data_IF_727305112804
#
_entry.id   IF_727305112804
#
_cell.length_a   1.000
_cell.length_b   1.000
_cell.length_c   1.000
_cell.angle_alpha   90.00
_cell.angle_beta   90.00
_cell.angle_gamma   90.00
#
_symmetry.space_group_name_H-M   'P 1'
#
loop_
_entity.id
_entity.type
_entity.pdbx_description
1 polymer ?
#
# COMPACT_ATOMS: atom_id res chain seq x y z
N UNK A 1 15.15 8.54 0.26
CA UNK A 1 14.22 8.13 -0.60
C UNK A 1 15.18 6.16 -0.87
N UNK A 2 15.79 5.76 0.20
CA UNK A 2 16.53 4.54 -0.36
C UNK A 2 15.82 3.38 0.02
N UNK A 3 15.00 3.30 0.97
CA UNK A 3 14.34 2.24 1.35
C UNK A 3 13.04 2.28 0.33
N UNK A 4 11.97 3.14 -0.71
CA UNK A 4 11.39 3.01 -1.60
C UNK A 4 12.27 2.60 -2.86
N UNK A 5 13.37 2.63 -3.06
CA UNK A 5 14.04 2.09 -3.98
C UNK A 5 14.47 0.83 -3.88
N UNK A 6 15.06 0.47 -2.32
CA UNK A 6 15.33 -1.29 -1.76
C UNK A 6 14.04 -1.78 -2.13
N UNK A 7 12.35 -1.43 -1.56
CA UNK A 7 11.52 -2.18 -1.94
C UNK A 7 11.17 -2.07 -3.35
N UNK A 8 11.20 -1.20 -3.80
CA UNK A 8 11.21 -1.59 -5.55
C UNK A 8 11.79 -3.13 -6.10
N UNK A 9 13.25 -2.66 -5.80
CA UNK A 9 13.96 -4.03 -6.11
C UNK A 9 13.78 -5.04 -5.73
N UNK A 10 13.88 -5.39 -4.17
CA UNK A 10 13.34 -6.94 -3.84
C UNK A 10 11.73 -7.27 -4.57
N UNK A 11 10.75 -6.25 -5.22
CA UNK A 11 9.99 -6.51 -5.39
C UNK A 11 10.24 -7.01 -6.63
N UNK A 12 10.83 -6.61 -7.72
CA UNK A 12 11.17 -6.94 -8.44
C UNK A 12 12.08 -8.33 -9.06
N UNK A 13 12.88 -8.54 -8.04
CA UNK A 13 13.43 -10.10 -7.43
C UNK A 13 12.50 -11.02 -7.04
N UNK A 14 10.96 -10.68 -7.17
CA UNK A 14 10.10 -11.59 -6.32
C UNK A 14 10.35 -12.02 -4.95
N UNK A 15 11.13 -11.43 -4.14
CA UNK A 15 11.01 -11.96 -2.55
C UNK A 15 9.84 -11.35 -1.51
N UNK A 16 8.66 -10.74 -2.43
CA UNK A 16 7.87 -10.75 -1.75
C UNK A 16 6.15 -10.06 -2.55
N UNK A 17 4.85 -10.63 -2.56
CA UNK A 17 4.26 -9.93 -3.55
C UNK A 17 3.66 -8.82 -3.16
N UNK A 18 3.53 -7.69 -3.75
CA UNK A 18 3.17 -6.01 -3.49
C UNK A 18 1.90 -6.00 -3.94
N UNK A 19 0.77 -5.50 -2.93
CA UNK A 19 -0.16 -4.71 -3.24
C UNK A 19 -0.43 -3.58 -2.54
N UNK A 20 -1.42 -2.80 -3.20
CA UNK A 20 -1.81 -1.56 -2.83
C UNK A 20 -3.44 -1.75 -3.17
N UNK A 21 -4.12 -0.51 -2.20
CA UNK A 21 -5.70 -0.41 -2.27
C UNK A 21 -5.73 -0.40 -3.27
N UNK A 22 -7.22 -0.49 -3.47
CA UNK A 22 -7.89 0.11 -4.94
C UNK A 22 -8.12 1.60 -5.35
N UNK A 23 -8.23 2.43 -3.95
CA UNK A 23 -7.73 4.31 -4.19
C UNK A 23 -6.37 4.62 -4.10
N UNK A 24 -5.68 3.77 -4.47
CA UNK A 24 -4.20 4.40 -3.90
C UNK A 24 -4.10 4.74 -5.50
N UNK A 25 -4.25 3.85 -6.61
CA UNK A 25 -3.76 4.55 -8.29
C UNK A 25 -4.82 5.71 -8.68
N UNK A 26 -6.21 6.14 -7.96
CA UNK A 26 -6.60 7.37 -7.86
C UNK A 26 -5.98 8.07 -7.34
N UNK A 27 -5.59 7.74 -6.03
CA UNK A 27 -4.42 9.34 -5.43
C UNK A 27 -3.60 9.68 -6.37
N UNK A 28 -2.58 8.66 -6.62
CA UNK A 28 -1.47 8.90 -7.70
C UNK A 28 -1.83 9.70 -8.84
N UNK A 29 -3.08 9.17 -9.41
CA UNK A 29 -2.90 10.02 -10.59
C UNK A 29 -3.67 11.35 -10.13
N UNK A 30 -4.44 11.84 -8.71
CA UNK A 30 -4.50 13.11 -8.67
C UNK A 30 -3.40 13.53 -8.54
N UNK A 31 -2.24 13.44 -7.88
CA UNK A 31 -0.73 14.18 -7.96
C UNK A 31 -0.44 14.09 -8.65
N UNK A 32 0.19 13.08 -9.14
CA UNK A 32 0.53 13.54 -10.90
C UNK A 32 -0.12 14.20 -11.63
N UNK A 33 -1.44 14.05 -12.00
CA UNK A 33 -1.89 14.96 -12.72
C UNK A 33 -1.53 16.92 -12.50
N UNK A 34 -1.76 16.89 -11.23
CA UNK A 34 -1.15 18.26 -10.84
C UNK A 34 0.17 18.83 -11.01
N UNK A 35 1.01 18.08 -10.83
CA UNK A 35 2.39 18.30 -10.88
C UNK A 35 3.02 18.12 -12.41
N UNK A 36 2.59 16.61 -12.96
CA UNK A 36 3.16 16.33 -14.79
C UNK A 36 1.97 16.66 -15.46
N UNK A 37 0.82 16.43 -15.48
CA UNK A 37 -0.18 16.74 -16.51
C UNK A 37 -0.89 15.77 -16.69
N UNK A 38 -1.81 15.14 -17.15
CA UNK A 38 -2.79 14.21 -17.74
C UNK A 38 -2.34 12.81 -18.11
N UNK A 39 -1.27 13.49 -19.12
CA UNK A 39 -0.55 12.40 -19.86
C UNK A 39 0.29 11.23 -18.86
N UNK A 40 1.27 11.82 -18.54
CA UNK A 40 2.20 11.16 -17.22
C UNK A 40 0.95 10.73 -16.74
N UNK A 41 0.23 11.53 -15.89
CA UNK A 41 -0.31 10.51 -14.53
C UNK A 41 -1.09 9.23 -14.88
N UNK A 42 -1.87 9.14 -16.72
CA UNK A 42 -2.23 7.61 -16.71
C UNK A 42 -1.21 7.33 -17.29
N UNK A 43 0.03 7.32 -17.28
CA UNK A 43 1.22 6.66 -17.42
C UNK A 43 1.61 5.65 -16.43
N UNK A 44 1.46 6.94 -15.17
CA UNK A 44 2.04 6.14 -13.67
C UNK A 44 0.82 5.53 -13.23
N UNK A 45 0.13 5.14 -13.62
CA UNK A 45 -0.96 4.80 -13.00
C UNK A 45 -1.64 3.41 -13.89
N UNK A 46 -0.72 3.43 -15.41
CA UNK A 46 -0.81 2.37 -15.95
C UNK A 46 0.49 1.32 -15.39
N UNK A 47 1.31 2.32 -14.60
CA UNK A 47 2.74 1.38 -14.39
C UNK A 47 2.28 0.87 -12.99
N UNK A 48 1.72 1.44 -12.17
CA UNK A 48 1.30 1.09 -10.67
C UNK A 48 0.58 -0.27 -11.22
N UNK A 49 -0.81 -0.32 -11.70
CA UNK A 49 -1.82 -1.45 -11.89
C UNK A 49 -0.74 -2.42 -12.59
N UNK A 50 0.19 -2.01 -13.30
CA UNK A 50 0.68 -3.62 -14.55
C UNK A 50 1.79 -4.24 -13.07
N UNK A 51 1.87 -3.54 -11.98
CA UNK A 51 3.39 -3.82 -11.66
C UNK A 51 2.77 -4.85 -10.16
N UNK A 52 2.12 -4.29 -9.75
CA UNK A 52 1.43 -3.92 -8.37
C UNK A 52 0.02 -5.10 -8.64
N UNK A 53 -0.41 -5.56 -7.44
CA UNK A 53 -1.62 -5.95 -7.23
C UNK A 53 -2.69 -5.70 -6.53
N UNK A 54 -3.70 -5.51 -6.83
CA UNK A 54 -4.82 -4.50 -6.19
C UNK A 54 -5.73 -5.05 -5.32
N UNK A 55 -5.89 -4.72 -4.03
CA UNK A 55 -7.12 -5.04 -3.19
C UNK A 55 -8.30 -4.34 -3.30
N UNK A 56 -9.37 -4.96 -3.62
CA UNK A 56 -10.49 -4.98 -4.31
C UNK A 56 -10.98 -4.09 -2.57
N UNK A 57 -11.87 -2.76 -2.98
CA UNK A 57 -12.28 -2.14 -2.20
C UNK A 57 -14.14 -2.01 -2.10
N UNK A 58 -14.20 -3.22 -1.73
CA UNK A 58 -15.59 -3.28 -1.81
C UNK A 58 -17.11 -2.75 -0.54
N UNK A 59 -18.51 -2.88 -0.43
CA UNK A 59 -18.80 -2.55 0.74
C UNK A 59 -18.17 -3.26 2.46
N UNK A 60 -18.19 -4.34 1.44
CA UNK A 60 -17.51 -5.24 3.19
C UNK A 60 -16.61 -4.33 3.97
N UNK A 61 -15.47 -4.49 3.11
CA UNK A 61 -14.52 -3.71 3.51
C UNK A 61 -14.20 -2.41 3.94
N UNK A 62 -15.33 -1.59 3.49
CA UNK A 62 -15.50 -0.12 3.86
C UNK A 62 -16.48 0.34 5.00
N UNK A 63 -16.75 -0.97 5.29
CA UNK A 63 -18.16 -1.65 6.86
C UNK A 63 -17.04 -2.02 7.45
N UNK A 64 -15.89 -2.85 7.32
CA UNK A 64 -14.96 -3.44 8.35
C UNK A 64 -14.14 -2.40 8.71
N UNK A 65 -13.52 -1.51 8.16
CA UNK A 65 -12.72 -0.71 7.98
C UNK A 65 -13.87 0.38 9.49
N UNK A 66 -14.72 0.94 9.16
CA UNK A 66 -15.31 1.67 10.41
C UNK A 66 -15.09 0.62 11.81
N UNK A 67 -14.96 -0.41 12.02
CA UNK A 67 -14.98 -1.12 12.90
C UNK A 67 -13.32 -0.94 13.59
N UNK A 68 -12.57 -0.37 12.60
CA UNK A 68 -10.97 -0.08 13.47
C UNK A 68 -10.72 0.72 13.80
N UNK A 69 -10.22 1.16 15.18
CA UNK A 69 -10.37 2.21 16.06
C UNK A 69 -8.71 3.19 15.27
N UNK A 70 -8.60 3.07 14.41
CA UNK A 70 -7.67 4.14 13.62
C UNK A 70 -8.27 5.88 13.16
N UNK A 71 -7.51 6.48 13.46
CA UNK A 71 -7.96 8.21 13.29
C UNK A 71 -8.16 8.46 11.68
N UNK A 72 -7.49 8.07 10.71
CA UNK A 72 -7.68 8.43 9.91
C UNK A 72 -8.32 6.82 8.70
N UNK A 73 -9.39 7.35 8.07
CA UNK A 73 -10.37 6.36 8.10
C UNK A 73 -10.15 5.91 6.71
N UNK A 74 -9.10 6.46 5.98
CA UNK A 74 -8.50 6.00 4.60
C UNK A 74 -7.75 4.72 4.94
N UNK A 75 -6.45 5.07 5.95
CA UNK A 75 -5.58 4.22 6.55
C UNK A 75 -6.57 3.00 7.08
N UNK A 76 -7.25 2.92 7.65
CA UNK A 76 -8.36 2.26 8.24
C UNK A 76 -9.00 1.32 7.11
N UNK A 77 -9.12 1.68 5.90
CA UNK A 77 -10.07 0.53 4.62
C UNK A 77 -8.54 0.33 4.22
N UNK A 78 -7.24 0.55 4.13
CA UNK A 78 -5.96 -0.12 4.06
C UNK A 78 -5.88 -1.11 4.45
N UNK A 79 -5.92 -0.93 5.96
CA UNK A 79 -5.50 -1.89 6.77
C UNK A 79 -7.36 -3.36 6.66
N UNK A 80 -8.32 -2.72 6.60
CA UNK A 80 -9.36 -3.78 6.15
C UNK A 80 -9.11 -4.83 5.22
N UNK A 81 -8.60 -4.51 3.82
CA UNK A 81 -8.67 -4.50 2.65
C UNK A 81 -7.37 -5.59 2.81
N UNK A 82 -6.22 -5.49 3.55
CA UNK A 82 -5.26 -6.50 3.84
C UNK A 82 -5.68 -7.68 4.52
N UNK A 83 -6.67 -7.37 5.48
CA UNK A 83 -7.11 -8.49 6.32
C UNK A 83 -7.41 -9.38 5.65
N UNK A 84 -8.62 -8.58 4.92
CA UNK A 84 -9.86 -9.45 3.92
C UNK A 84 -9.27 -10.30 3.17
N UNK A 85 -7.95 -9.70 2.48
CA UNK A 85 -7.11 -10.80 1.56
C UNK A 85 -5.93 -11.24 2.28
N UNK A 86 -6.16 -11.99 3.46
CA UNK A 86 -5.09 -12.04 4.65
C UNK A 86 -3.75 -12.21 4.08
N UNK A 87 -3.37 -10.60 3.55
CA UNK A 87 -1.98 -10.62 3.88
C UNK A 87 -1.12 -10.45 5.05
N UNK A 88 0.08 -10.73 4.67
CA UNK A 88 1.42 -10.97 5.96
C UNK A 88 1.65 -9.38 6.76
N UNK A 89 1.48 -8.37 6.38
CA UNK A 89 1.44 -7.09 6.65
C UNK A 89 1.30 -5.76 6.02
N UNK A 90 1.63 -4.70 6.56
CA UNK A 90 1.00 -3.13 5.62
C UNK A 90 2.90 -2.84 6.31
N UNK A 91 3.17 -2.18 5.00
CA UNK A 91 4.54 -1.39 5.33
C UNK A 91 4.03 0.07 4.71
N UNK A 92 4.14 0.86 5.91
CA UNK A 92 4.44 2.39 5.74
C UNK A 92 5.18 3.11 6.91
N UNK A 93 5.34 4.67 6.32
CA UNK A 93 6.59 5.18 6.93
C UNK A 93 5.81 5.94 8.52
N UNK A 94 4.31 5.56 8.84
CA UNK A 94 3.94 6.14 8.90
C UNK A 94 3.32 4.82 10.25
N UNK A 95 3.89 4.59 10.87
CA UNK A 95 3.69 3.09 12.18
C UNK A 95 2.64 3.62 13.26
N UNK A 96 3.01 4.77 13.46
CA UNK A 96 2.16 4.83 14.79
C UNK A 96 0.64 5.37 14.37
N UNK A 97 0.71 6.02 12.93
CA UNK A 97 -0.76 5.87 13.00
C UNK A 97 -1.72 4.49 12.81
N UNK A 98 -1.07 3.48 12.67
CA UNK A 98 -1.10 2.11 12.58
C UNK A 98 -1.00 1.39 14.02
N UNK A 99 -0.88 2.01 14.91
CA UNK A 99 -1.20 1.28 16.14
C UNK A 99 -2.22 -0.03 16.75
N UNK A 100 -3.43 0.37 16.52
CA UNK A 100 -4.35 0.15 16.40
C UNK A 100 -4.80 -1.14 15.24
N UNK A 101 -3.96 -1.27 14.52
CA UNK A 101 -3.92 -2.28 13.64
C UNK A 101 -4.22 -3.89 13.82
N UNK A 102 -4.70 -4.63 13.29
CA UNK A 102 -4.93 -5.90 13.81
C UNK A 102 -3.97 -6.71 12.75
N UNK A 103 -3.17 -6.42 11.72
CA UNK A 103 -1.90 -7.20 11.09
C UNK A 103 -0.70 -6.29 11.74
N UNK A 104 0.18 -7.19 11.55
CA UNK A 104 2.08 -6.61 11.43
C UNK A 104 1.84 -5.27 11.13
N UNK A 105 2.37 -4.57 11.11
CA UNK A 105 2.90 -3.33 10.96
C UNK A 105 4.34 -2.58 10.84
N UNK A 106 5.33 -2.66 9.22
CA UNK A 106 6.50 -1.96 9.30
C UNK A 106 6.94 -1.12 8.74
N UNK A 107 7.56 -0.24 9.17
CA UNK A 107 8.12 0.84 8.36
C UNK A 107 8.98 0.10 7.60
N UNK A 108 9.44 0.58 6.22
CA UNK A 108 10.27 0.17 4.98
C UNK A 108 11.31 -0.33 5.65
N UNK A 109 11.88 0.70 6.48
CA UNK A 109 13.47 -0.52 6.65
C UNK A 109 13.21 -1.69 7.54
N UNK A 110 12.09 -1.57 8.15
CA UNK A 110 12.39 -2.96 9.11
C UNK A 110 11.67 -3.88 7.92
N UNK A 111 10.80 -3.70 7.32
CA UNK A 111 10.27 -4.84 6.35
C UNK A 111 11.93 -5.44 5.67
N UNK A 112 12.38 -4.84 5.47
CA UNK A 112 13.83 -4.91 4.26
C UNK A 112 14.48 -6.01 5.10
N UNK A 113 14.80 -5.33 6.48
CA UNK A 113 15.00 -6.80 7.61
C UNK A 113 15.03 -7.90 7.46
N UNK A 114 13.38 -7.87 6.93
CA UNK A 114 12.65 -9.24 7.08
C UNK A 114 13.02 -10.16 5.77
N UNK A 115 13.71 -9.83 4.56
CA UNK A 115 13.60 -10.30 4.04
C UNK A 115 14.95 -11.44 3.60
N UNK A 116 14.76 -12.33 2.35
CA UNK A 116 16.04 -12.73 2.61
C UNK A 116 17.34 -11.92 2.57
N UNK A 117 18.62 -12.40 2.32
CA UNK A 117 19.69 -11.56 1.74
C UNK A 117 20.54 -12.43 0.90
N UNK A 118 20.51 -11.86 -0.41
CA UNK A 118 21.19 -12.71 -1.10
C UNK A 118 21.67 -11.84 -2.39
#
# INVERSE_FOLDING_TARGET
MEEAAALWLAHEKQFFVAYVAGITPINVCYIVRKIKGADVAREAVDLLISTLHVCVIDQQVLQAALAIPMTDYEDAVQVAAAVKLQLDAVVTRNTKDYANATIPVFSPADFLKQLPTT
#
